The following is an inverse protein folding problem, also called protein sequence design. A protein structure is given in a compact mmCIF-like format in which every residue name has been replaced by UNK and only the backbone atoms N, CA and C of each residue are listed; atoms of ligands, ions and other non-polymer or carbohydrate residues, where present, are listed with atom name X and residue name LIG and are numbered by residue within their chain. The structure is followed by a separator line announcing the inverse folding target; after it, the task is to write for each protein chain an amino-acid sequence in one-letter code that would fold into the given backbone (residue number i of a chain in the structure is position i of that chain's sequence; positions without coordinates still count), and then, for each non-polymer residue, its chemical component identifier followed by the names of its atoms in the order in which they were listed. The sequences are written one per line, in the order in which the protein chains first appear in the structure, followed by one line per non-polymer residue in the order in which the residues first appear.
data_IF_323851054140
#
_entry.id   IF_323851054140
#
_cell.length_a   1.000
_cell.length_b   1.000
_cell.length_c   1.000
_cell.angle_alpha   90.00
_cell.angle_beta   90.00
_cell.angle_gamma   90.00
#
_symmetry.space_group_name_H-M   'P 1'
#
loop_
_entity.id
_entity.type
_entity.pdbx_description
1 polymer ?
#
# COMPACT_ATOMS: atom_id res chain seq x y z
N UNK A 1 -2.03 10.07 20.24
CA UNK A 1 -2.78 9.62 18.84
C UNK A 1 -1.80 8.67 18.19
N UNK A 2 -2.70 7.67 18.03
CA UNK A 2 -1.82 6.67 17.08
C UNK A 2 -1.77 6.48 15.37
N UNK A 3 -2.55 7.30 15.21
CA UNK A 3 -2.80 7.59 13.52
C UNK A 3 -3.14 6.39 13.08
N UNK A 4 -3.12 6.04 11.58
CA UNK A 4 -4.23 5.12 11.19
C UNK A 4 -3.23 3.25 11.44
N UNK A 5 -3.70 2.09 11.50
CA UNK A 5 -3.47 0.59 12.03
C UNK A 5 -4.16 -0.02 11.00
N UNK A 6 -3.36 -1.15 10.69
CA UNK A 6 -4.49 -2.53 10.41
C UNK A 6 -5.21 -2.84 11.81
N UNK A 7 -5.63 -3.53 11.06
CA UNK A 7 -6.62 -4.87 12.62
C UNK A 7 -6.92 -6.40 11.72
N UNK A 8 -6.67 -7.18 11.50
CA UNK A 8 -6.90 -8.85 11.18
C UNK A 8 -6.44 -8.52 9.51
N UNK A 9 -5.05 -7.87 9.33
CA UNK A 9 -4.58 -7.75 8.09
C UNK A 9 -4.15 -9.19 7.14
N UNK A 10 -5.11 -9.87 6.15
CA UNK A 10 -4.57 -10.93 5.78
C UNK A 10 -3.98 -10.16 4.03
N UNK A 11 -3.43 -10.72 3.87
CA UNK A 11 -2.15 -10.94 2.55
C UNK A 11 -2.38 -12.60 2.13
N UNK A 12 -2.75 -12.48 0.92
CA UNK A 12 -3.01 -14.10 0.35
C UNK A 12 -1.78 -14.41 -0.25
N UNK A 13 -1.06 -15.47 -0.20
CA UNK A 13 0.64 -15.93 -0.26
C UNK A 13 1.33 -15.03 1.15
N UNK A 14 1.04 -14.77 1.59
CA UNK A 14 1.93 -13.80 3.03
C UNK A 14 1.42 -14.02 3.91
N UNK A 15 1.23 -15.28 4.75
CA UNK A 15 0.97 -15.58 6.15
C UNK A 15 1.68 -14.75 7.23
N UNK A 16 2.75 -14.48 7.26
CA UNK A 16 3.32 -13.63 8.15
C UNK A 16 3.40 -12.75 8.19
N UNK A 17 2.19 -11.86 7.41
CA UNK A 17 2.52 -10.72 7.15
C UNK A 17 1.23 -9.98 8.49
N UNK A 18 1.10 -9.29 9.23
CA UNK A 18 0.72 -8.83 10.59
C UNK A 18 -0.23 -7.28 10.39
N UNK A 19 -0.43 -7.01 11.45
CA UNK A 19 -1.07 -5.81 11.71
C UNK A 19 -0.17 -4.49 11.94
N UNK A 20 1.06 -4.97 12.01
CA UNK A 20 2.40 -4.20 11.97
C UNK A 20 2.77 -4.37 10.88
N UNK A 21 3.02 -4.15 9.66
CA UNK A 21 4.06 -4.37 8.69
C UNK A 21 5.20 -3.00 9.14
N UNK A 22 6.39 -3.25 8.61
CA UNK A 22 7.16 -1.93 8.72
C UNK A 22 6.86 -1.06 7.54
N UNK A 23 6.75 0.58 8.14
CA UNK A 23 6.76 1.46 6.89
C UNK A 23 7.58 1.04 5.55
N UNK A 24 6.87 0.82 4.24
CA UNK A 24 7.02 0.97 3.24
C UNK A 24 7.39 -0.80 2.76
N UNK A 25 6.76 -1.28 3.42
CA UNK A 25 6.67 -3.22 3.05
C UNK A 25 6.33 -3.40 1.98
N UNK A 26 6.81 -3.88 0.93
CA UNK A 26 6.42 -3.90 -0.99
C UNK A 26 6.25 -5.28 -0.61
N UNK A 27 5.40 -6.27 -1.40
CA UNK A 27 4.91 -7.69 -1.65
C UNK A 27 4.71 -7.38 -3.31
N UNK A 28 5.00 -8.78 -3.71
CA UNK A 28 4.39 -8.85 -4.91
C UNK A 28 3.41 -10.13 -5.28
N UNK A 29 1.90 -9.04 -5.44
CA UNK A 29 1.04 -11.00 -5.97
C UNK A 29 0.93 -10.90 -7.25
N UNK A 30 1.37 -12.14 -7.23
CA UNK A 30 1.27 -12.60 -8.18
C UNK A 30 0.22 -13.13 -9.46
N UNK A 31 0.14 -12.58 -10.31
CA UNK A 31 -1.57 -12.43 -11.42
C UNK A 31 -2.07 -10.97 -10.59
N UNK A 32 -1.13 -9.60 -10.16
CA UNK A 32 -2.15 -8.59 -9.61
C UNK A 32 -0.62 -7.59 -10.10
N UNK A 33 0.32 -7.60 -9.32
CA UNK A 33 0.95 -6.55 -8.84
C UNK A 33 2.01 -6.38 -8.02
N UNK A 34 2.41 -4.94 -7.47
CA UNK A 34 2.62 -4.54 -6.59
C UNK A 34 1.91 -4.08 -5.67
N UNK A 35 2.03 -4.68 -4.01
CA UNK A 35 1.28 -4.56 -2.94
C UNK A 35 2.10 -3.55 -1.87
N UNK A 36 1.65 -2.51 -1.46
CA UNK A 36 2.54 -1.22 -0.41
C UNK A 36 1.70 -1.19 0.47
N UNK A 37 2.05 -2.09 1.92
CA UNK A 37 1.92 -1.78 3.09
C UNK A 37 2.37 -0.78 4.27
N UNK A 38 1.87 0.47 4.37
CA UNK A 38 2.28 1.40 5.43
C UNK A 38 3.28 2.45 4.11
N UNK A 39 3.35 2.10 3.03
CA UNK A 39 3.82 3.61 2.38
C UNK A 39 4.13 4.96 2.55
N UNK A 40 5.38 5.41 3.11
CA UNK A 40 5.68 6.79 3.10
C UNK A 40 6.29 7.31 2.75
N UNK A 41 5.69 8.20 1.79
CA UNK A 41 6.51 9.38 0.27
C UNK A 41 6.93 10.59 1.36
N UNK A 42 8.00 10.67 1.44
CA UNK A 42 8.59 12.18 2.12
C UNK A 42 9.46 13.02 1.53
N UNK A 43 9.21 14.11 0.95
CA UNK A 43 10.31 14.89 0.04
C UNK A 43 10.11 16.54 1.62
N UNK A 44 10.97 17.57 1.00
CA UNK A 44 11.47 18.12 1.73
C UNK A 44 10.69 18.90 2.23
N UNK A 45 9.46 19.10 2.19
CA UNK A 45 7.59 20.03 2.20
C UNK A 45 6.25 19.19 2.32
N UNK A 46 7.00 17.89 2.20
CA UNK A 46 5.35 17.24 2.01
C UNK A 46 5.86 15.64 2.87
N UNK A 47 4.66 15.03 3.35
CA UNK A 47 4.92 13.96 3.64
C UNK A 47 3.23 12.99 3.32
N UNK A 48 3.27 12.09 2.81
CA UNK A 48 2.14 11.32 1.86
C UNK A 48 2.34 10.21 2.41
N UNK A 49 1.41 9.37 3.65
CA UNK A 49 0.93 7.87 3.94
C UNK A 49 0.10 7.96 3.26
N UNK A 50 0.48 6.13 2.83
CA UNK A 50 -0.86 5.09 2.17
C UNK A 50 -0.86 4.12 2.80
N UNK A 51 -1.82 3.80 3.93
CA UNK A 51 -1.77 2.56 4.49
C UNK A 51 -1.76 1.26 3.18
N UNK A 52 -2.75 1.23 2.25
CA UNK A 52 -3.20 0.09 1.42
C UNK A 52 -2.15 1.15 -0.19
N UNK A 53 -1.56 0.32 -0.93
CA UNK A 53 -1.53 1.18 -2.01
C UNK A 53 -1.18 -0.60 -3.08
N UNK A 54 -2.11 -0.83 -4.21
CA UNK A 54 -1.86 -1.47 -4.82
C UNK A 54 -1.68 -1.18 -6.23
N UNK A 55 -0.48 -1.41 -7.01
CA UNK A 55 -0.27 -0.79 -8.57
C UNK A 55 -0.12 -2.11 -9.29
N UNK A 56 -1.32 -2.24 -10.52
CA UNK A 56 -1.30 -3.21 -11.18
C UNK A 56 -0.33 -2.91 -12.09
N UNK A 57 0.75 -4.14 -12.29
CA UNK A 57 1.97 -4.26 -13.08
C UNK A 57 2.01 -5.62 -13.71
N UNK A 58 0.06 -6.63 -13.75
CA UNK A 58 0.05 -8.11 -14.76
C UNK A 58 -1.27 -8.07 -14.94
N UNK A 59 -1.66 -9.04 -15.99
CA UNK A 59 -2.61 -8.89 -16.46
C UNK A 59 -3.45 -9.90 -15.43
N UNK A 60 -4.58 -9.45 -14.58
CA UNK A 60 -5.15 -10.47 -13.89
C UNK A 60 -6.57 -10.58 -14.03
N UNK A 61 -7.03 -11.68 -13.41
CA UNK A 61 -8.78 -12.20 -13.73
C UNK A 61 -9.53 -10.94 -13.43
N UNK A 62 -9.46 -9.98 -12.51
CA UNK A 62 -10.45 -9.42 -11.94
C UNK A 62 -10.49 -8.00 -13.23
N UNK A 63 -10.16 -7.83 -14.30
CA UNK A 63 -10.36 -7.24 -15.48
C UNK A 63 -9.60 -5.58 -15.22
N UNK A 64 -8.57 -5.58 -14.18
CA UNK A 64 -8.24 -4.32 -13.57
C UNK A 64 -7.36 -4.15 -14.71
N UNK A 65 -7.36 -2.54 -15.60
CA UNK A 65 -5.70 -2.95 -16.30
C UNK A 65 -4.69 -2.51 -15.93
N UNK A 66 -3.26 -3.18 -16.47
CA UNK A 66 -1.98 -2.54 -16.11
C UNK A 66 -1.62 -1.19 -15.83
N UNK A 67 -1.30 -0.38 -15.16
CA UNK A 67 -1.14 0.89 -14.79
C UNK A 67 -1.83 1.07 -13.66
N UNK A 68 -2.67 0.77 -13.10
CA UNK A 68 -4.08 1.09 -12.68
C UNK A 68 -3.24 1.59 -11.35
N UNK A 69 -3.29 2.44 -10.44
CA UNK A 69 -2.82 2.57 -9.09
C UNK A 69 -4.45 2.71 -8.20
N UNK A 70 -4.23 1.78 -6.79
CA UNK A 70 -5.53 1.86 -6.11
C UNK A 70 -4.75 2.40 -4.46
N UNK A 71 -5.30 3.31 -4.20
CA UNK A 71 -4.31 4.10 -3.05
C UNK A 71 -6.08 3.85 -2.36
N UNK A 72 -5.53 3.49 -0.87
CA UNK A 72 -6.37 3.59 0.39
C UNK A 72 -5.77 3.98 2.08
N UNK A 73 -7.09 4.69 2.47
CA UNK A 73 -6.47 5.06 3.68
C UNK A 73 -5.16 6.45 3.50
N UNK A 74 -5.31 7.33 2.46
CA UNK A 74 -4.12 8.22 2.04
C UNK A 74 -4.11 9.37 3.33
N UNK A 75 -3.48 9.78 3.54
CA UNK A 75 -2.87 10.94 4.19
C UNK A 75 -1.77 11.88 3.99
N UNK A 76 -2.21 12.94 3.71
CA UNK A 76 -1.17 14.13 3.33
C UNK A 76 -0.99 15.07 4.27
N UNK A 77 0.20 16.12 4.29
CA UNK A 77 0.86 17.28 4.55
C UNK A 77 1.92 17.36 4.00
N UNK A 78 1.68 18.83 3.96
CA UNK A 78 2.60 20.05 3.27
C UNK A 78 2.56 21.16 3.51
N UNK A 79 3.68 21.88 3.54
CA UNK A 79 4.15 23.53 3.85
C UNK A 79 4.17 24.25 2.56
N UNK A 80 3.40 24.96 2.57
CA UNK A 80 3.12 26.13 1.40
C UNK A 80 4.45 27.03 1.82
#
# INVERSE_FOLDING_TARGET
DTGSMFVDLHVTGFPNIGDDPPPNTRLHIVGLGTLWLHRVIQTSNNIEVRMIEVIVTEANSFGIPIGTDIQVAVAEASVH
#
